data_IF_594408579426
#
_entry.id   IF_594408579426
#
_cell.length_a   1.000
_cell.length_b   1.000
_cell.length_c   1.000
_cell.angle_alpha   90.00
_cell.angle_beta   90.00
_cell.angle_gamma   90.00
#
_symmetry.space_group_name_H-M   'P 1'
#
loop_
_entity.id
_entity.type
_entity.pdbx_description
1 polymer ?
#
# COMPACT_ATOMS: atom_id res chain seq x y z
N UNK A 1 -19.26 8.33 0.11
CA UNK A 1 -18.86 8.81 -0.73
C UNK A 1 -17.76 6.91 -1.24
N UNK A 2 -17.53 6.77 -2.65
CA UNK A 2 -17.60 5.63 -2.88
C UNK A 2 -15.57 5.44 -2.20
N UNK A 3 -14.92 4.72 -1.69
CA UNK A 3 -13.50 3.76 -1.59
C UNK A 3 -13.03 3.43 -2.48
N UNK A 4 -11.53 4.18 -2.45
CA UNK A 4 -10.98 3.59 -3.41
C UNK A 4 -9.62 2.98 -2.80
N UNK A 5 -9.13 1.74 -2.97
CA UNK A 5 -7.72 1.28 -2.20
C UNK A 5 -6.84 1.57 -3.12
N UNK A 6 -5.91 1.87 -2.41
CA UNK A 6 -4.85 1.65 -3.48
C UNK A 6 -3.85 1.15 -2.70
N UNK A 7 -3.14 0.37 -3.64
CA UNK A 7 -1.77 -0.75 -2.98
C UNK A 7 -0.73 -0.26 -3.33
N UNK A 8 0.13 -0.18 -2.09
CA UNK A 8 1.84 0.66 -2.63
C UNK A 8 2.70 -0.02 -1.89
N UNK A 9 3.58 0.06 -2.46
CA UNK A 9 5.38 -0.82 -1.37
C UNK A 9 6.12 0.89 -1.37
N UNK A 10 7.16 0.41 -0.38
CA UNK A 10 8.14 1.34 -0.52
C UNK A 10 9.18 1.95 -1.48
N UNK A 11 8.75 1.10 -2.50
CA UNK A 11 9.46 1.57 -3.56
C UNK A 11 9.00 3.00 -4.14
N UNK A 12 9.95 3.66 -4.93
CA UNK A 12 9.82 5.00 -5.65
C UNK A 12 8.81 4.54 -7.06
N UNK A 13 8.55 3.27 -7.35
CA UNK A 13 7.65 3.09 -8.03
C UNK A 13 6.23 3.67 -7.70
N UNK A 14 5.81 3.20 -6.59
CA UNK A 14 4.62 3.66 -6.21
C UNK A 14 4.44 4.72 -6.22
N UNK A 15 5.03 5.82 -6.81
CA UNK A 15 4.39 7.60 -7.30
C UNK A 15 3.57 7.55 -8.52
N UNK A 16 3.74 6.34 -9.21
CA UNK A 16 2.89 6.38 -10.79
C UNK A 16 1.58 5.83 -10.28
N UNK A 17 1.77 5.13 -8.74
CA UNK A 17 0.12 4.53 -8.54
C UNK A 17 -0.64 5.78 -7.72
N UNK A 18 0.22 6.53 -7.47
CA UNK A 18 -0.53 8.12 -6.85
C UNK A 18 -1.19 8.90 -8.04
N UNK A 19 0.14 8.89 -8.95
CA UNK A 19 -0.87 9.81 -10.51
C UNK A 19 -2.05 9.27 -10.98
N UNK A 20 -2.25 7.22 -11.08
CA UNK A 20 -3.24 6.94 -11.78
C UNK A 20 -4.09 7.49 -10.63
N UNK A 21 -4.42 7.71 -9.56
CA UNK A 21 -5.59 8.02 -8.07
C UNK A 21 -5.41 9.17 -8.86
N UNK A 22 -5.10 10.52 -9.14
CA UNK A 22 -5.28 11.80 -9.64
C UNK A 22 -6.13 11.31 -10.60
N UNK A 23 -5.60 10.47 -11.58
CA UNK A 23 -5.89 10.94 -13.10
C UNK A 23 -7.60 10.09 -13.08
N UNK A 24 -7.49 9.00 -12.15
CA UNK A 24 -8.96 8.44 -12.74
C UNK A 24 -9.89 8.67 -11.25
N UNK A 25 -9.63 9.27 -9.90
CA UNK A 25 -10.18 9.26 -8.82
C UNK A 25 -10.77 11.21 -8.84
N UNK A 26 -11.60 11.53 -8.29
CA UNK A 26 -11.88 13.05 -8.35
C UNK A 26 -12.20 13.49 -6.80
N UNK A 27 -11.02 14.62 -6.28
CA UNK A 27 -11.21 15.24 -4.67
C UNK A 27 -12.96 15.28 -4.71
N UNK A 28 -13.56 15.24 -3.44
CA UNK A 28 -14.89 15.10 -3.21
C UNK A 28 -15.86 13.98 -3.67
N UNK A 29 -15.47 13.17 -4.33
CA UNK A 29 -16.65 11.94 -5.19
C UNK A 29 -15.24 10.88 -4.45
N UNK A 30 -14.40 11.05 -3.99
CA UNK A 30 -13.38 9.96 -3.83
C UNK A 30 -12.81 9.67 -2.44
N UNK A 31 -13.07 8.72 -1.50
CA UNK A 31 -12.36 8.69 -0.39
C UNK A 31 -11.15 7.60 -0.83
N UNK A 32 -9.86 8.12 -0.89
CA UNK A 32 -8.85 7.06 -0.91
C UNK A 32 -8.00 6.34 0.49
N UNK A 33 -8.01 5.16 0.18
CA UNK A 33 -7.39 4.40 1.12
C UNK A 33 -6.10 3.60 0.76
N UNK A 34 -4.88 4.12 1.36
CA UNK A 34 -3.55 4.05 1.05
C UNK A 34 -3.35 2.85 1.76
N UNK A 35 -2.47 1.81 1.05
CA UNK A 35 -2.42 0.50 2.00
C UNK A 35 -1.23 0.41 1.52
N UNK A 36 -0.14 -0.30 2.75
CA UNK A 36 0.97 -0.87 2.37
C UNK A 36 1.49 -2.14 3.04
N UNK A 37 1.44 -3.57 2.51
CA UNK A 37 1.43 -4.78 3.35
C UNK A 37 3.47 -5.12 3.33
N UNK A 38 3.28 -5.32 4.86
CA UNK A 38 4.70 -5.51 5.32
C UNK A 38 4.78 -6.55 5.44
N UNK A 39 5.83 -7.81 4.47
CA UNK A 39 6.52 -9.25 4.86
C UNK A 39 6.02 -9.45 6.17
N UNK A 40 5.38 -10.37 6.67
CA UNK A 40 5.49 -11.04 8.52
C UNK A 40 6.60 -11.26 8.76
N UNK A 41 7.60 -11.49 7.86
CA UNK A 41 8.98 -12.51 8.12
C UNK A 41 9.72 -11.67 9.19
N UNK A 42 9.67 -9.94 8.96
CA UNK A 42 10.32 -9.56 9.20
C UNK A 42 9.60 -8.66 10.69
N UNK A 43 8.13 -8.68 10.12
CA UNK A 43 7.31 -7.77 11.00
C UNK A 43 7.29 -8.14 12.66
N UNK A 44 7.72 -7.48 13.91
CA UNK A 44 7.51 -7.96 15.16
C UNK A 44 5.99 -7.57 15.74
N UNK A 45 5.94 -7.20 15.08
CA UNK A 45 4.35 -5.85 15.95
C UNK A 45 3.31 -5.71 14.91
N UNK A 46 2.21 -5.97 14.92
CA UNK A 46 1.28 -5.59 13.87
C UNK A 46 0.84 -4.19 13.82
N UNK A 47 0.93 -3.37 14.34
CA UNK A 47 0.72 -2.25 14.47
C UNK A 47 1.78 -0.90 15.14
N UNK A 48 1.74 -0.16 13.54
CA UNK A 48 2.48 0.71 13.79
C UNK A 48 3.41 1.41 15.31
N UNK A 49 4.67 1.34 15.44
CA UNK A 49 4.58 1.82 17.16
C UNK A 49 6.07 2.46 16.88
N UNK A 50 6.94 3.63 17.55
CA UNK A 50 7.85 3.53 17.74
C UNK A 50 8.56 2.63 17.78
N UNK A 51 9.78 2.08 17.70
CA UNK A 51 10.55 1.00 18.32
C UNK A 51 11.64 1.70 19.48
N UNK A 52 11.69 0.48 20.57
CA UNK A 52 12.33 1.19 21.64
C UNK A 52 13.85 0.85 21.31
N UNK A 53 14.53 1.55 21.97
CA UNK A 53 16.49 1.51 21.45
C UNK A 53 16.93 -0.08 21.11
N UNK A 54 16.21 -0.58 22.19
CA UNK A 54 16.82 -2.14 22.50
C UNK A 54 16.00 -2.91 21.09
N UNK A 55 15.00 -2.64 20.83
CA UNK A 55 14.17 -3.12 20.08
C UNK A 55 14.71 -2.74 18.26
N UNK A 56 15.45 -1.67 18.07
CA UNK A 56 16.56 -1.26 17.36
C UNK A 56 17.54 -2.26 17.17
N UNK A 57 18.37 -2.26 18.27
CA UNK A 57 19.27 -3.04 18.16
C UNK A 57 19.21 -4.73 18.01
N UNK A 58 18.08 -5.29 18.51
CA UNK A 58 17.76 -6.47 18.11
C UNK A 58 17.39 -6.59 16.98
N UNK A 59 16.68 -5.74 15.96
CA UNK A 59 15.92 -5.84 14.98
C UNK A 59 15.91 -4.71 14.04
N UNK A 60 17.36 -4.18 13.27
CA UNK A 60 17.36 -3.63 12.69
C UNK A 60 16.75 -3.38 11.49
N UNK A 61 16.88 -4.54 11.13
CA UNK A 61 16.43 -4.82 9.63
C UNK A 61 14.66 -4.69 9.51
N UNK A 62 14.06 -5.03 10.48
CA UNK A 62 12.84 -4.97 10.65
C UNK A 62 12.23 -3.60 11.05
N UNK A 63 12.96 -3.35 11.85
CA UNK A 63 12.97 -1.78 12.59
C UNK A 63 12.96 -1.10 10.87
N UNK A 64 13.72 -0.93 10.08
CA UNK A 64 14.36 -0.32 9.03
C UNK A 64 12.99 -0.27 8.11
N UNK A 65 12.44 -1.16 7.88
CA UNK A 65 11.46 -1.85 6.58
C UNK A 65 10.12 -1.01 7.13
N UNK A 66 10.25 -1.11 8.50
CA UNK A 66 8.73 -0.56 9.28
C UNK A 66 9.06 0.62 9.00
N UNK A 67 9.97 1.64 9.32
CA UNK A 67 9.78 3.07 8.91
C UNK A 67 9.78 3.69 7.80
N UNK A 68 10.58 2.42 6.84
CA UNK A 68 10.28 3.32 5.65
C UNK A 68 8.67 3.05 4.67
N UNK A 69 8.16 1.75 5.60
CA UNK A 69 6.68 2.01 5.59
C UNK A 69 5.88 2.93 5.51
N UNK A 70 5.87 3.20 7.10
CA UNK A 70 5.32 4.46 7.67
C UNK A 70 5.49 5.49 6.77
N UNK A 71 7.22 5.89 6.08
CA UNK A 71 7.20 7.22 5.75
C UNK A 71 6.69 6.97 4.20
N UNK A 72 6.60 5.80 3.64
CA UNK A 72 5.93 5.86 2.21
C UNK A 72 4.27 5.87 2.13
N UNK A 73 3.78 5.33 3.12
CA UNK A 73 2.36 5.55 3.33
C UNK A 73 2.04 7.01 3.88
N UNK A 74 3.21 7.62 4.67
CA UNK A 74 2.94 9.26 4.71
C UNK A 74 2.88 10.17 4.04
N UNK A 75 4.11 9.77 2.68
CA UNK A 75 4.42 10.65 1.73
C UNK A 75 2.81 10.39 1.09
N UNK A 76 2.68 9.57 0.60
CA UNK A 76 1.59 9.10 -0.83
C UNK A 76 0.20 9.53 0.44
N UNK A 77 -0.39 9.44 1.74
CA UNK A 77 -1.43 10.03 2.14
C UNK A 77 -0.85 11.73 1.85
N UNK A 78 -0.03 12.39 2.10
CA UNK A 78 0.14 13.71 2.38
C UNK A 78 -0.06 14.51 0.58
N UNK A 79 0.82 13.47 -0.62
CA UNK A 79 0.46 13.87 -1.73
C UNK A 79 -0.91 14.06 -2.18
N UNK A 80 -1.69 12.68 -1.77
CA UNK A 80 -2.93 12.61 -2.06
C UNK A 80 -3.77 13.82 -1.33
N UNK A 81 -3.53 14.05 -0.27
CA UNK A 81 -3.90 15.52 0.69
C UNK A 81 -4.38 16.80 -0.32
N UNK A 82 -2.62 16.59 -0.58
CA UNK A 82 -2.87 17.70 -1.66
C UNK A 82 -3.23 18.19 -2.37
N UNK A 83 -3.71 16.99 -3.24
CA UNK A 83 -4.24 17.14 -4.46
C UNK A 83 -5.74 17.63 -4.13
N UNK A 84 -6.12 17.36 -2.84
CA UNK A 84 -7.30 17.32 -2.65
C UNK A 84 -8.63 16.55 -1.87
N UNK A 85 -7.87 15.53 -2.02
CA UNK A 85 -8.67 14.14 -1.46
C UNK A 85 -8.48 14.54 -0.24
N UNK A 86 -9.32 13.16 0.13
CA UNK A 86 -9.51 12.47 1.45
C UNK A 86 -8.69 11.31 1.26
N UNK A 87 -8.07 11.21 2.05
CA UNK A 87 -6.73 9.94 1.89
C UNK A 87 -6.68 9.48 3.51
N UNK A 88 -6.49 8.38 3.95
CA UNK A 88 -6.10 7.79 4.71
C UNK A 88 -4.68 6.78 4.71
N UNK A 89 -4.32 6.74 5.82
CA UNK A 89 -3.02 5.45 5.04
C UNK A 89 -3.29 4.27 6.37
N UNK A 90 -3.15 3.54 6.03
CA UNK A 90 -2.96 1.97 7.05
C UNK A 90 -1.67 1.24 6.48
N UNK A 91 -1.56 0.28 7.63
CA UNK A 91 -0.46 -1.10 6.96
C UNK A 91 -1.01 -2.06 7.75
N UNK A 92 -0.11 -3.39 6.35
CA UNK A 92 -1.34 -4.95 7.34
C UNK A 92 0.32 -5.22 7.24
N UNK A 93 0.18 -6.64 7.83
CA UNK A 93 0.92 -7.56 8.07
C UNK A 93 1.07 -8.65 7.54
N UNK A 94 1.81 -9.66 6.96
CA UNK A 94 1.28 -10.94 6.24
C UNK A 94 1.85 -11.18 4.55
N UNK A 95 0.74 -11.61 3.84
CA UNK A 95 1.00 -11.76 2.34
C UNK A 95 0.72 -11.23 1.83
N UNK A 96 1.32 -10.05 0.81
CA UNK A 96 0.32 -8.85 0.29
C UNK A 96 -0.74 -9.29 -0.78
N UNK A 97 -1.14 -10.36 -0.98
CA UNK A 97 -2.33 -10.32 -1.85
C UNK A 97 -3.62 -10.32 -0.86
N UNK A 98 -3.67 -11.24 0.05
CA UNK A 98 -4.16 -11.25 1.10
C UNK A 98 -4.75 -10.30 1.79
N UNK A 99 -3.60 -9.01 2.21
CA UNK A 99 -3.99 -8.05 2.89
C UNK A 99 -4.71 -7.13 1.93
N UNK A 100 -4.38 -7.28 0.48
CA UNK A 100 -4.86 -6.37 -0.19
C UNK A 100 -6.43 -6.83 -0.37
N UNK A 101 -6.97 -7.92 -0.38
CA UNK A 101 -8.12 -8.46 -0.32
C UNK A 101 -9.36 -8.54 0.60
N UNK A 102 -8.81 -8.49 1.97
CA UNK A 102 -8.84 -8.18 3.22
C UNK A 102 -9.86 -7.04 3.53
N UNK A 103 -8.61 -6.31 2.72
CA UNK A 103 -9.12 -4.51 2.94
C UNK A 103 -9.81 -3.96 1.95
N UNK A 104 -9.69 -4.56 1.05
CA UNK A 104 -10.93 -3.94 -0.19
C UNK A 104 -12.38 -4.88 0.30
N UNK A 105 -12.29 -5.71 1.08
CA UNK A 105 -13.74 -6.58 1.65
C UNK A 105 -13.97 -5.36 2.91
N UNK A 106 -13.36 -5.59 3.61
CA UNK A 106 -13.97 -4.48 5.04
C UNK A 106 -13.80 -2.71 4.63
N UNK A 107 -13.38 -2.38 3.76
CA UNK A 107 -13.87 -1.27 2.76
C UNK A 107 -15.27 -0.76 2.10
N UNK A 108 -15.33 -1.66 1.75
CA UNK A 108 -16.34 -2.15 0.68
C UNK A 108 -16.22 -1.30 -0.59
N UNK A 109 -14.95 -1.25 -1.05
CA UNK A 109 -14.12 -0.60 -1.97
C UNK A 109 -14.58 -0.80 -3.54
N UNK A 110 -14.87 0.40 -4.17
CA UNK A 110 -15.20 0.15 -5.66
C UNK A 110 -14.49 0.41 -6.59
N UNK A 111 -12.84 0.42 -6.15
CA UNK A 111 -11.88 0.07 -7.17
C UNK A 111 -10.69 0.16 -6.45
N UNK A 112 -9.80 -1.10 -7.17
CA UNK A 112 -8.32 -1.20 -6.62
C UNK A 112 -7.66 -0.24 -7.47
N UNK A 113 -6.15 -0.04 -6.93
CA UNK A 113 -5.27 0.26 -7.75
C UNK A 113 -3.93 0.19 -7.22
N UNK A 114 -3.64 -0.85 -8.11
CA UNK A 114 -2.08 -1.24 -7.63
C UNK A 114 -0.71 -1.86 -8.62
N UNK A 115 0.05 -1.76 -8.40
CA UNK A 115 0.94 -2.22 -9.62
C UNK A 115 1.19 -3.66 -10.09
N UNK A 116 1.99 -3.44 -10.94
CA UNK A 116 1.97 -5.27 -11.68
C UNK A 116 3.28 -5.68 -11.45
N UNK A 117 4.38 -4.52 -11.11
CA UNK A 117 5.93 -5.33 -10.75
C UNK A 117 6.54 -4.03 -10.22
N UNK A 118 7.10 -4.74 -9.30
CA UNK A 118 8.12 -2.94 -8.59
C UNK A 118 9.09 -4.29 -7.89
N UNK A 119 10.07 -3.79 -8.08
CA UNK A 119 11.63 -4.36 -6.73
C UNK A 119 10.85 -3.37 -5.50
N UNK A 120 10.83 -4.03 -4.60
CA UNK A 120 10.73 -4.12 -3.24
C UNK A 120 12.32 -3.24 -3.04
N UNK A 121 12.33 -2.14 -1.83
CA UNK A 121 13.78 -1.95 -1.31
C UNK A 121 14.64 -3.04 -1.12
N UNK A 122 14.07 -3.93 -1.02
CA UNK A 122 15.11 -5.06 -0.47
C UNK A 122 15.44 -6.26 -1.09
N UNK A 123 15.27 -5.62 -2.83
CA UNK A 123 15.34 -6.23 -3.87
C UNK A 123 14.02 -7.42 -4.13
N UNK A 124 13.04 -7.55 -3.84
CA UNK A 124 12.06 -8.46 -4.15
C UNK A 124 11.42 -8.00 -4.87
N UNK A 125 11.07 -8.18 -5.84
CA UNK A 125 9.84 -8.27 -6.93
C UNK A 125 8.53 -8.24 -6.34
N UNK A 126 7.91 -6.98 -6.28
CA UNK A 126 6.38 -7.60 -6.49
C UNK A 126 5.91 -8.49 -7.12
N UNK A 127 5.62 -9.74 -7.21
CA UNK A 127 5.33 -10.48 -7.87
C UNK A 127 4.26 -10.36 -9.06
N UNK A 128 4.20 -10.64 -10.68
CA UNK A 128 3.08 -10.95 -10.89
C UNK A 128 1.68 -11.55 -10.52
N UNK A 129 1.98 -12.36 -9.81
CA UNK A 129 0.98 -13.62 -9.47
C UNK A 129 0.32 -12.48 -8.11
N UNK A 130 0.48 -11.57 -7.20
CA UNK A 130 -0.20 -11.03 -6.47
C UNK A 130 -1.22 -9.70 -7.13
N UNK A 131 -1.07 -9.61 -8.27
CA UNK A 131 -2.05 -8.58 -9.00
C UNK A 131 -2.82 -9.99 -9.46
N UNK A 132 -2.36 -11.11 -10.20
CA UNK A 132 -3.32 -11.66 -10.40
C UNK A 132 -4.28 -12.35 -9.62
N UNK A 133 -3.55 -12.95 -8.33
CA UNK A 133 -4.44 -13.13 -7.17
C UNK A 133 -5.71 -12.09 -7.07
N UNK A 134 -5.07 -11.04 -6.61
CA UNK A 134 -6.30 -9.77 -6.47
C UNK A 134 -7.45 -9.96 -7.46
N UNK A 135 -6.71 -9.99 -8.45
CA UNK A 135 -7.79 -9.97 -9.76
C UNK A 135 -8.79 -11.23 -9.72
N UNK A 136 -8.15 -12.29 -9.52
CA UNK A 136 -8.84 -13.58 -9.31
C UNK A 136 -10.16 -13.51 -8.34
N UNK A 137 -9.70 -13.07 -7.28
CA UNK A 137 -10.35 -13.03 -6.06
C UNK A 137 -11.40 -11.95 -5.39
N UNK A 138 -11.30 -10.75 -6.21
CA UNK A 138 -11.97 -9.46 -5.82
C UNK A 138 -13.24 -9.25 -7.20
N UNK A 139 -14.57 -8.36 -6.79
CA UNK A 139 -15.13 -8.48 -7.88
C UNK A 139 -15.59 -6.94 -8.37
N UNK A 140 -14.68 -6.29 -7.77
CA UNK A 140 -14.24 -4.80 -7.99
C UNK A 140 -13.59 -4.75 -8.93
N UNK A 141 -12.96 -3.62 -9.73
CA UNK A 141 -12.51 -3.10 -11.00
C UNK A 141 -10.89 -3.00 -10.28
N UNK A 142 -9.88 -3.25 -10.82
CA UNK A 142 -8.25 -3.13 -10.48
C UNK A 142 -7.84 -3.01 -11.87
N UNK A 143 -7.27 -1.45 -11.56
CA UNK A 143 -6.43 -0.51 -12.43
C UNK A 143 -5.07 -0.86 -12.14
N UNK A 144 -4.26 -1.56 -12.65
CA UNK A 144 -3.09 -1.97 -12.79
C UNK A 144 -2.46 -1.23 -13.25
N UNK A 145 -1.12 -0.66 -12.63
CA UNK A 145 -0.52 0.57 -13.39
C UNK A 145 0.81 -0.06 -13.55
N UNK A 146 0.88 -0.25 -14.99
CA UNK A 146 2.57 -0.61 -15.25
C UNK A 146 3.93 0.22 -15.14
N UNK A 147 4.72 -0.25 -14.44
CA UNK A 147 5.53 0.89 -13.98
C UNK A 147 6.59 0.68 -15.13
N UNK A 148 6.92 1.95 -16.07
CA UNK A 148 7.83 2.05 -17.06
C UNK A 148 8.83 2.38 -15.81
#
# INVERSE_FOLDING_TARGET
MPHVLIAIDASPASTSLLDLARRYCRPGEHSLHVLLAIDSTFAVHHQPKAYTEQELEEYPAACDEQQLAERAVAFAVANLREAGFEAVGCMATGQPAEAIIDKAQALECELIIMGHRHLSRLGRLLDPSISAKVIDRVQVPVLVGVAG
#
